data_IF_739202057046
#
_entry.id   IF_739202057046
#
_cell.length_a   1.000
_cell.length_b   1.000
_cell.length_c   1.000
_cell.angle_alpha   90.00
_cell.angle_beta   90.00
_cell.angle_gamma   90.00
#
_symmetry.space_group_name_H-M   'P 1'
#
loop_
_entity.id
_entity.type
_entity.pdbx_description
1 polymer ?
#
# COMPACT_ATOMS: atom_id res chain seq x y z
N UNK A 1 1.19 6.23 12.02
CA UNK A 1 2.17 7.63 11.22
C UNK A 1 3.31 7.29 11.61
N UNK A 2 4.18 6.37 12.96
CA UNK A 2 5.34 6.68 12.42
C UNK A 2 6.36 5.17 11.91
N UNK A 3 5.25 4.32 10.94
CA UNK A 3 5.70 3.99 9.46
C UNK A 3 5.71 4.55 8.35
N UNK A 4 4.69 5.93 7.96
CA UNK A 4 4.89 6.28 7.15
C UNK A 4 6.10 7.01 7.35
N UNK A 5 6.79 7.90 8.22
CA UNK A 5 7.52 8.79 8.48
C UNK A 5 8.86 7.83 7.98
N UNK A 6 9.44 6.59 8.87
CA UNK A 6 10.19 5.55 8.54
C UNK A 6 10.15 5.25 7.12
N UNK A 7 8.75 5.22 5.98
CA UNK A 7 9.05 4.83 4.36
C UNK A 7 9.24 6.06 3.89
N UNK A 8 9.15 7.21 4.38
CA UNK A 8 9.15 8.54 3.42
C UNK A 8 10.75 8.98 3.79
N UNK A 9 11.00 8.25 4.82
CA UNK A 9 12.59 8.38 5.15
C UNK A 9 13.60 7.44 4.39
N UNK A 10 12.98 6.36 4.73
CA UNK A 10 13.55 5.49 3.55
C UNK A 10 13.79 5.75 2.12
N UNK A 11 12.69 6.31 1.56
CA UNK A 11 12.65 6.95 0.53
C UNK A 11 13.38 7.94 0.13
N UNK A 12 13.37 9.01 1.00
CA UNK A 12 14.19 10.52 0.75
C UNK A 12 16.35 9.76 0.66
N UNK A 13 16.48 8.74 1.18
CA UNK A 13 17.58 8.60 2.15
C UNK A 13 18.46 7.42 1.33
N UNK A 14 17.54 7.08 0.30
CA UNK A 14 18.07 5.24 -0.68
C UNK A 14 18.53 5.78 -1.76
N UNK A 15 19.11 5.53 -2.62
CA UNK A 15 19.40 5.52 -3.85
C UNK A 15 18.22 4.53 -4.69
N UNK A 16 16.85 4.51 -3.65
CA UNK A 16 15.80 3.76 -4.41
C UNK A 16 14.91 4.88 -5.48
N UNK A 17 15.51 5.76 -5.48
CA UNK A 17 14.54 6.89 -6.81
C UNK A 17 15.61 7.12 -7.61
N UNK A 18 16.63 6.80 -8.27
CA UNK A 18 17.37 6.92 -9.17
C UNK A 18 17.85 5.42 -9.41
N UNK A 19 17.36 4.53 -8.60
CA UNK A 19 17.46 2.56 -9.27
C UNK A 19 16.39 2.04 -8.80
N UNK A 20 15.39 2.59 -9.28
CA UNK A 20 13.98 1.80 -8.87
C UNK A 20 13.15 0.44 -8.54
N UNK A 21 14.22 -0.31 -9.55
CA UNK A 21 13.96 -1.91 -10.01
C UNK A 21 15.23 -2.77 -9.42
N UNK A 22 16.35 -1.99 -9.21
CA UNK A 22 17.51 -2.60 -8.61
C UNK A 22 18.30 -1.88 -8.07
N UNK A 23 18.50 -1.84 -6.96
CA UNK A 23 19.15 -0.59 -5.96
C UNK A 23 20.59 -0.89 -6.03
N UNK A 24 21.05 0.20 -6.52
CA UNK A 24 22.77 0.07 -6.53
C UNK A 24 23.20 0.53 -5.20
N UNK A 25 22.51 0.55 -4.20
CA UNK A 25 23.37 1.32 -3.14
C UNK A 25 24.57 0.21 -2.11
N UNK A 26 25.79 0.78 -2.22
CA UNK A 26 26.74 0.21 -1.26
C UNK A 26 26.30 -0.07 -0.17
N UNK A 27 25.89 1.14 0.05
CA UNK A 27 25.04 1.38 1.27
C UNK A 27 24.48 -0.03 2.37
N UNK A 28 24.67 -1.00 2.98
CA UNK A 28 23.84 -2.44 2.94
C UNK A 28 22.73 -2.26 4.17
N UNK A 29 22.45 -1.11 5.06
CA UNK A 29 21.68 -0.64 5.98
C UNK A 29 20.27 -0.22 5.10
N UNK A 30 20.09 0.46 4.11
CA UNK A 30 19.72 0.52 3.50
C UNK A 30 17.90 -0.64 2.86
N UNK A 31 19.50 -1.31 2.45
CA UNK A 31 19.00 -2.69 1.64
C UNK A 31 17.87 -3.49 3.24
N UNK A 32 18.38 -3.49 4.06
CA UNK A 32 18.08 -4.34 5.43
C UNK A 32 17.04 -3.69 6.31
N UNK A 33 16.94 -2.22 6.11
CA UNK A 33 15.74 -1.66 6.09
C UNK A 33 14.46 -2.00 5.11
N UNK A 34 14.53 -1.92 4.24
CA UNK A 34 13.31 -2.15 3.15
C UNK A 34 12.99 -3.58 3.12
N UNK A 35 13.79 -4.78 3.75
CA UNK A 35 13.81 -5.93 4.16
C UNK A 35 13.05 -6.19 5.19
N UNK A 36 13.32 -5.19 6.41
CA UNK A 36 12.29 -5.59 7.48
C UNK A 36 11.16 -4.60 7.11
N UNK A 37 10.90 -3.36 6.66
CA UNK A 37 9.77 -3.48 6.50
C UNK A 37 8.69 -4.36 5.64
N UNK A 38 9.27 -5.04 4.53
CA UNK A 38 8.22 -6.22 3.53
C UNK A 38 8.13 -7.48 4.98
N UNK A 39 9.05 -7.85 5.58
CA UNK A 39 9.18 -8.88 6.63
C UNK A 39 7.74 -8.45 7.78
N UNK A 40 7.66 -7.19 8.02
CA UNK A 40 6.83 -7.08 8.46
C UNK A 40 5.04 -6.98 8.47
N UNK A 41 5.17 -6.14 7.10
CA UNK A 41 3.88 -6.66 5.68
C UNK A 41 3.46 -7.79 5.93
N UNK A 42 4.34 -8.63 5.50
CA UNK A 42 4.54 -9.85 5.25
C UNK A 42 3.29 -10.64 6.39
N UNK A 43 3.95 -10.39 7.55
CA UNK A 43 3.18 -10.75 8.72
C UNK A 43 2.41 -10.17 8.91
N UNK A 44 1.97 -9.12 8.61
CA UNK A 44 0.89 -8.43 8.64
C UNK A 44 -0.50 -9.25 7.85
N UNK A 45 0.03 -9.30 6.66
CA UNK A 45 -1.12 -9.68 5.98
C UNK A 45 -1.44 -11.10 6.10
N UNK A 46 -0.50 -11.82 6.51
CA UNK A 46 -0.55 -13.39 6.55
C UNK A 46 -1.52 -13.89 8.20
N UNK A 47 -1.70 -12.59 8.89
CA UNK A 47 -2.40 -12.54 9.85
C UNK A 47 -3.74 -12.33 9.58
N UNK A 48 -3.73 -11.12 8.83
CA UNK A 48 -5.39 -10.55 8.23
C UNK A 48 -5.83 -12.14 7.39
N UNK A 49 -4.98 -13.04 6.99
CA UNK A 49 -5.57 -13.68 6.17
C UNK A 49 -5.89 -14.93 6.57
N UNK A 50 -4.93 -15.16 7.62
CA UNK A 50 -5.56 -16.32 8.53
C UNK A 50 -6.58 -16.00 9.60
N UNK A 51 -6.75 -15.10 10.38
CA UNK A 51 -7.64 -14.48 11.27
C UNK A 51 -8.94 -15.17 11.02
N UNK A 52 -9.43 -14.94 9.68
CA UNK A 52 -10.91 -15.20 9.56
C UNK A 52 -11.02 -16.91 9.21
N UNK A 53 -10.23 -17.37 9.49
CA UNK A 53 -9.99 -19.34 9.44
C UNK A 53 -10.17 -19.60 10.77
N UNK A 54 -9.85 -18.49 12.04
CA UNK A 54 -10.38 -18.66 13.17
C UNK A 54 -11.17 -18.57 13.97
N UNK A 55 -11.74 -17.26 13.42
CA UNK A 55 -13.10 -16.68 13.45
C UNK A 55 -14.21 -16.93 13.13
N UNK A 56 -15.14 -17.87 13.51
CA UNK A 56 -16.47 -18.00 13.04
C UNK A 56 -17.32 -16.69 12.68
N UNK A 57 -17.21 -15.80 12.99
CA UNK A 57 -17.97 -14.61 12.97
C UNK A 57 -17.98 -13.81 11.62
N UNK A 58 -16.86 -13.99 10.97
CA UNK A 58 -16.59 -12.96 9.93
C UNK A 58 -17.22 -13.74 8.34
N UNK A 59 -17.53 -14.81 8.63
CA UNK A 59 -17.60 -15.43 7.33
C UNK A 59 -19.10 -15.20 5.84
N UNK A 60 -19.69 -13.78 6.68
CA UNK A 60 -20.99 -13.77 5.96
C UNK A 60 -21.00 -12.67 4.99
N UNK A 61 -20.10 -12.05 4.93
CA UNK A 61 -19.77 -10.72 3.75
C UNK A 61 -19.17 -11.15 2.39
N UNK A 62 -19.81 -10.54 1.50
CA UNK A 62 -19.54 -10.36 0.23
C UNK A 62 -17.79 -9.53 0.08
N UNK A 63 -18.15 -8.54 0.50
CA UNK A 63 -16.91 -7.46 0.95
C UNK A 63 -15.75 -8.56 1.53
N UNK A 64 -15.93 -9.74 2.10
CA UNK A 64 -14.45 -10.01 3.04
C UNK A 64 -14.00 -11.32 2.39
N UNK A 65 -14.43 -11.64 0.39
CA UNK A 65 -13.72 -12.56 0.29
C UNK A 65 -12.79 -11.45 -1.01
N UNK A 66 -13.30 -10.29 -1.22
CA UNK A 66 -12.59 -9.11 -2.31
C UNK A 66 -11.24 -8.54 -0.93
N UNK A 67 -11.49 -8.39 0.07
CA UNK A 67 -10.28 -8.05 1.20
C UNK A 67 -9.31 -9.39 1.28
N UNK A 68 -9.92 -10.62 1.75
CA UNK A 68 -9.19 -12.14 1.56
C UNK A 68 -8.01 -11.99 0.09
N UNK A 69 -8.74 -11.80 -1.05
CA UNK A 69 -8.36 -11.87 -2.13
C UNK A 69 -6.85 -11.07 -2.20
N UNK A 70 -7.38 -9.42 -1.87
CA UNK A 70 -6.38 -8.41 -1.93
C UNK A 70 -5.29 -8.85 -0.97
N UNK A 71 -5.66 -8.68 0.19
CA UNK A 71 -4.49 -9.56 0.85
C UNK A 71 -3.39 -10.47 1.04
N UNK A 72 -3.95 -11.75 0.23
CA UNK A 72 -3.43 -12.60 -0.65
C UNK A 72 -2.62 -12.06 -1.69
N UNK A 73 -2.64 -11.60 -2.33
CA UNK A 73 -2.46 -10.96 -3.89
C UNK A 73 -1.47 -9.84 -3.20
N UNK A 74 -1.20 -9.26 -2.17
CA UNK A 74 -0.44 -8.34 -1.33
C UNK A 74 0.56 -9.28 -1.33
N UNK A 75 0.51 -10.22 -0.14
CA UNK A 75 1.19 -10.98 0.53
C UNK A 75 2.25 -11.43 -0.52
N UNK A 76 1.46 -11.55 -1.87
CA UNK A 76 2.49 -12.90 -3.44
C UNK A 76 3.52 -11.69 -3.67
N UNK A 77 2.69 -10.23 -3.70
CA UNK A 77 3.65 -9.71 -3.99
C UNK A 77 4.59 -8.94 -3.19
N UNK A 78 4.72 -8.89 -2.35
CA UNK A 78 5.93 -8.87 -0.83
C UNK A 78 6.97 -9.93 -0.92
N UNK A 79 6.10 -10.63 -0.58
CA UNK A 79 7.29 -11.99 -1.07
C UNK A 79 8.11 -12.09 -2.12
N UNK A 80 7.32 -11.85 -3.61
CA UNK A 80 8.61 -11.93 -4.08
C UNK A 80 9.49 -10.70 -4.34
N UNK A 81 9.06 -9.80 -3.76
CA UNK A 81 9.98 -8.42 -4.03
C UNK A 81 10.90 -8.76 -2.92
N UNK A 82 10.46 -9.25 -1.72
CA UNK A 82 11.75 -9.51 -0.63
C UNK A 82 12.34 -10.66 -1.60
N UNK A 83 12.09 -11.86 -1.77
CA UNK A 83 12.83 -12.94 -2.33
C UNK A 83 13.92 -12.57 -3.32
N UNK A 84 13.33 -12.18 -4.72
CA UNK A 84 14.37 -11.31 -5.20
C UNK A 84 14.82 -10.22 -5.33
N UNK A 85 14.75 -9.27 -4.18
CA UNK A 85 15.31 -8.07 -3.91
C UNK A 85 15.20 -6.75 -5.04
N UNK A 86 14.23 -6.93 -6.20
CA UNK A 86 14.03 -6.49 -7.35
C UNK A 86 12.44 -5.53 -6.84
N UNK A 87 12.69 -4.50 -7.21
CA UNK A 87 11.55 -3.43 -7.34
C UNK A 87 10.95 -2.98 -5.92
N UNK A 88 12.37 -2.80 -5.03
CA UNK A 88 12.30 -2.15 -3.72
C UNK A 88 11.45 -0.61 -3.85
N UNK A 89 11.56 0.28 -4.91
CA UNK A 89 10.62 1.16 -4.57
C UNK A 89 9.30 1.21 -4.91
N UNK A 90 8.52 0.38 -5.81
CA UNK A 90 7.20 0.04 -5.98
C UNK A 90 6.25 -0.74 -4.73
N UNK A 91 7.46 -1.82 -4.41
CA UNK A 91 7.00 -2.19 -3.14
C UNK A 91 6.81 -1.48 -1.83
N UNK A 92 7.84 -0.11 -1.66
CA UNK A 92 7.70 0.59 -0.71
C UNK A 92 6.79 1.67 -0.68
N UNK A 93 6.19 2.15 -1.97
CA UNK A 93 5.15 2.41 -2.38
C UNK A 93 3.67 2.04 -1.77
N UNK A 94 3.71 0.65 -2.29
CA UNK A 94 2.16 0.14 -1.83
C UNK A 94 2.03 0.19 -0.24
N UNK A 95 3.19 -0.04 0.59
CA UNK A 95 2.77 0.14 2.39
C UNK A 95 2.72 1.32 2.45
N UNK A 96 2.67 2.31 1.73
CA UNK A 96 2.66 4.13 1.72
C UNK A 96 1.29 3.82 1.83
N UNK A 97 0.93 3.09 0.48
CA UNK A 97 -0.64 3.53 0.39
C UNK A 97 -1.54 2.77 1.31
N UNK A 98 -1.28 1.60 1.76
CA UNK A 98 -2.25 0.69 3.20
C UNK A 98 -2.20 1.77 4.53
N UNK A 99 -0.86 2.35 4.40
CA UNK A 99 -0.71 2.84 5.92
C UNK A 99 -1.67 4.57 6.09
N UNK A 100 -2.47 4.51 5.03
CA UNK A 100 -3.83 6.05 4.80
C UNK A 100 -4.60 5.55 5.41
N UNK A 101 -4.85 4.40 6.01
CA UNK A 101 -6.11 3.65 6.50
C UNK A 101 -6.77 4.35 7.75
N UNK A 102 -5.79 4.94 8.37
CA UNK A 102 -5.81 5.78 9.62
C UNK A 102 -6.77 6.60 9.58
N UNK A 103 -7.40 7.57 8.47
CA UNK A 103 -7.83 8.83 8.55
C UNK A 103 -9.02 7.85 8.05
N UNK A 104 -9.28 6.78 7.46
CA UNK A 104 -11.03 5.96 6.90
C UNK A 104 -11.03 5.34 8.73
N UNK A 105 -10.28 4.70 9.48
CA UNK A 105 -10.75 4.15 10.59
C UNK A 105 -11.21 5.58 11.56
N UNK A 106 -10.53 6.17 11.89
CA UNK A 106 -11.22 7.78 12.89
C UNK A 106 -12.54 7.97 12.39
N UNK A 107 -12.79 7.94 10.49
CA UNK A 107 -14.40 7.90 10.29
C UNK A 107 -15.16 7.21 10.31
N UNK A 108 -14.89 5.88 10.50
CA UNK A 108 -15.80 4.40 10.77
C UNK A 108 -15.81 4.79 12.49
N UNK A 109 -15.01 5.43 13.08
CA UNK A 109 -15.20 5.23 14.68
C UNK A 109 -16.08 6.14 15.07
N UNK A 110 -16.06 7.75 14.11
CA UNK A 110 -17.29 8.68 14.13
C UNK A 110 -18.15 8.25 14.30
N UNK A 111 -18.70 7.69 12.89
CA UNK A 111 -19.60 6.96 12.57
C UNK A 111 -20.43 6.14 13.55
N UNK A 112 -19.95 5.16 14.12
CA UNK A 112 -20.32 4.11 15.54
C UNK A 112 -20.35 4.76 16.40
N UNK A 113 -19.98 6.16 16.85
CA UNK A 113 -20.34 7.40 18.19
C UNK A 113 -21.36 8.32 17.41
N UNK A 114 -22.16 8.29 16.76
CA UNK A 114 -22.89 9.00 16.16
C UNK A 114 -23.10 10.48 15.70
N UNK A 115 -21.79 10.85 15.78
CA UNK A 115 -21.16 11.62 15.14
C UNK A 115 -21.04 12.63 14.23
N UNK A 116 -22.08 12.26 12.86
CA UNK A 116 -22.14 12.30 11.81
C UNK A 116 -22.45 13.77 11.27
N UNK A 117 -23.09 14.25 12.54
CA UNK A 117 -23.87 15.72 11.93
C UNK A 117 -22.46 16.98 12.55
N UNK A 118 -21.39 16.49 13.36
CA UNK A 118 -20.62 17.16 13.30
C UNK A 118 -19.78 17.94 12.43
N UNK A 119 -19.20 19.24 12.29
CA UNK A 119 -18.12 19.85 11.98
C UNK A 119 -16.65 19.17 11.31
N UNK A 120 -16.85 18.62 12.84
CA UNK A 120 -15.30 17.77 12.80
C UNK A 120 -15.59 16.19 12.13
N UNK A 121 -16.64 15.44 11.87
CA UNK A 121 -16.86 14.32 11.38
C UNK A 121 -16.98 14.56 9.29
N UNK A 122 -17.65 15.98 9.11
CA UNK A 122 -17.11 16.58 7.88
C UNK A 122 -15.89 16.86 7.47
N UNK A 123 -15.03 17.57 8.13
CA UNK A 123 -13.79 18.04 8.40
C UNK A 123 -12.80 16.48 7.85
N UNK A 124 -13.17 16.03 9.02
CA UNK A 124 -12.40 14.28 8.58
C UNK A 124 -12.90 13.68 7.48
N UNK A 125 -14.00 13.78 7.16
CA UNK A 125 -14.26 13.07 5.85
C UNK A 125 -13.78 13.57 4.90
N UNK A 126 -13.45 15.11 4.75
CA UNK A 126 -12.62 15.48 2.92
C UNK A 126 -11.46 15.44 3.65
N UNK A 127 -10.84 15.19 4.36
CA UNK A 127 -9.61 15.07 5.23
C UNK A 127 -9.05 13.75 4.13
N UNK A 128 -9.96 12.87 4.67
CA UNK A 128 -9.84 11.60 4.45
C UNK A 128 -10.12 10.87 2.52
N UNK A 129 -10.98 11.81 2.18
CA UNK A 129 -10.76 11.81 0.62
C UNK A 129 -9.36 12.25 0.10
N UNK A 130 -9.32 13.64 0.42
CA UNK A 130 -8.13 14.50 0.43
C UNK A 130 -6.37 13.23 0.45
N UNK A 131 -6.45 12.61 1.38
CA UNK A 131 -5.47 12.17 1.76
C UNK A 131 -5.58 10.72 1.06
N UNK A 132 -6.43 9.87 0.75
CA UNK A 132 -6.80 9.12 -0.49
C UNK A 132 -6.44 9.44 -1.90
N UNK A 133 -7.16 10.20 -2.45
CA UNK A 133 -6.22 11.08 -3.65
C UNK A 133 -4.84 10.96 -3.71
N UNK A 134 -4.63 11.86 -2.60
CA UNK A 134 -2.58 12.26 -2.64
C UNK A 134 -1.89 10.94 -2.63
N UNK A 135 -3.10 10.10 -1.60
CA UNK A 135 -1.53 8.72 -1.52
C UNK A 135 -1.56 7.77 -2.20
N UNK A 136 -3.12 7.15 -2.23
CA UNK A 136 -3.33 6.50 -3.40
C UNK A 136 -3.96 6.58 -4.90
N UNK A 137 -3.45 7.47 -5.57
CA UNK A 137 -3.53 8.68 -6.56
C UNK A 137 -2.39 8.78 -7.03
N UNK A 138 -2.17 10.13 -6.33
CA UNK A 138 -1.17 10.69 -6.90
C UNK A 138 0.32 10.15 -6.65
N UNK A 139 0.79 9.70 -5.74
CA UNK A 139 1.98 9.08 -5.30
C UNK A 139 2.60 8.09 -6.14
N UNK A 140 1.65 6.92 -5.93
CA UNK A 140 2.03 5.98 -7.12
C UNK A 140 2.16 5.84 -8.45
N UNK A 141 1.25 6.95 -8.80
CA UNK A 141 1.68 7.15 -10.23
C UNK A 141 2.62 7.95 -10.68
N UNK A 142 3.45 8.88 -9.82
CA UNK A 142 4.70 9.59 -9.70
C UNK A 142 5.30 8.97 -9.47
N UNK A 143 5.40 8.15 -8.80
CA UNK A 143 6.55 7.58 -8.84
C UNK A 143 6.93 6.03 -9.94
N UNK A 144 5.35 5.89 -9.97
CA UNK A 144 5.75 4.81 -11.41
C UNK A 144 6.09 5.68 -12.75
N UNK A 145 5.83 7.07 -13.00
CA UNK A 145 6.26 7.51 -13.86
C UNK A 145 7.66 7.90 -13.77
N UNK A 146 8.45 8.14 -12.52
CA UNK A 146 9.79 8.32 -12.07
C UNK A 146 10.26 6.94 -12.29
N UNK A 147 9.86 5.80 -11.81
CA UNK A 147 10.60 4.86 -11.87
C UNK A 147 11.01 3.78 -13.49
N UNK A 148 9.64 4.43 -14.37
CA UNK A 148 9.88 4.22 -16.17
C UNK A 148 10.56 5.09 -16.63
N UNK A 149 10.85 6.21 -16.39
CA UNK A 149 11.87 7.18 -16.75
C UNK A 149 13.35 7.11 -16.92
N UNK A 150 13.78 6.43 -15.29
CA UNK A 150 15.36 6.19 -15.44
C UNK A 150 15.97 4.88 -14.95
N UNK A 151 14.62 3.74 -15.00
CA UNK A 151 15.13 2.60 -15.53
C UNK A 151 14.11 1.87 -16.57
N UNK A 152 14.65 0.35 -17.20
CA UNK A 152 13.14 -0.33 -17.93
C UNK A 152 12.68 -1.34 -16.48
N UNK A 153 11.31 -1.45 -16.68
CA UNK A 153 11.63 -3.42 -15.54
C UNK A 153 12.12 -4.07 -15.98
N UNK A 154 12.08 -4.14 -17.77
CA UNK A 154 12.81 -5.43 -18.54
C UNK A 154 14.39 -5.53 -17.84
N UNK A 155 14.25 -5.01 -16.94
CA UNK A 155 15.93 -5.38 -16.48
C UNK A 155 15.72 -6.31 -15.36
N UNK A 156 14.68 -6.62 -14.58
CA UNK A 156 13.94 -7.56 -13.59
C UNK A 156 14.05 -9.17 -13.67
N UNK A 157 14.27 -9.89 -13.04
CA UNK A 157 14.05 -11.38 -13.31
C UNK A 157 12.66 -11.67 -13.46
N UNK A 158 12.31 -12.44 -14.58
CA UNK A 158 10.86 -12.91 -15.33
C UNK A 158 10.03 -12.90 -14.03
N UNK A 159 9.98 -13.83 -12.59
CA UNK A 159 9.12 -13.52 -11.71
C UNK A 159 8.54 -12.48 -11.06
N UNK A 160 9.55 -11.69 -11.03
CA UNK A 160 9.38 -9.95 -10.56
C UNK A 160 8.63 -9.05 -11.26
N UNK A 161 8.63 -9.24 -12.87
CA UNK A 161 8.29 -8.68 -13.64
C UNK A 161 7.07 -8.95 -14.08
N UNK A 162 6.36 -10.24 -14.02
CA UNK A 162 5.66 -10.93 -14.32
C UNK A 162 4.37 -10.28 -12.70
N UNK A 163 5.04 -10.43 -11.66
CA UNK A 163 4.66 -9.90 -10.20
C UNK A 163 4.22 -8.44 -10.30
N UNK A 164 5.14 -7.64 -10.82
CA UNK A 164 4.95 -6.45 -11.41
C UNK A 164 3.92 -5.74 -11.87
N UNK A 165 3.82 -6.20 -13.26
CA UNK A 165 2.62 -5.89 -13.97
C UNK A 165 1.27 -6.04 -13.72
N UNK A 166 1.32 -7.72 -12.54
CA UNK A 166 0.01 -8.01 -12.15
C UNK A 166 -0.07 -7.13 -10.71
N UNK A 167 0.42 -6.19 -9.96
CA UNK A 167 0.52 -5.39 -8.70
C UNK A 167 0.13 -3.87 -9.33
N UNK A 168 0.51 -3.97 -10.44
CA UNK A 168 0.21 -2.17 -10.68
C UNK A 168 -1.67 -2.84 -11.27
N UNK A 169 -1.86 -3.67 -12.10
CA UNK A 169 -3.40 -3.90 -12.47
C UNK A 169 -4.02 -3.55 -11.24
N UNK A 170 -3.81 -4.85 -10.55
CA UNK A 170 -4.69 -5.25 -9.08
C UNK A 170 -4.20 -3.76 -8.05
N UNK A 171 -3.64 -3.60 -7.97
CA UNK A 171 -3.22 -1.79 -7.09
C UNK A 171 -4.01 -0.44 -7.78
N UNK A 172 -4.17 -0.41 -8.98
CA UNK A 172 -4.76 0.47 -10.08
C UNK A 172 -6.36 0.09 -9.48
N UNK A 173 -7.00 -0.84 -9.85
CA UNK A 173 -7.94 -1.37 -9.48
C UNK A 173 -9.09 -0.99 -8.15
N UNK A 174 -7.64 -1.67 -7.18
CA UNK A 174 -8.55 -1.26 -5.83
C UNK A 174 -8.47 0.18 -5.62
N UNK A 175 -6.79 0.94 -6.03
CA UNK A 175 -6.89 2.23 -5.23
C UNK A 175 -8.35 3.51 -6.20
N UNK A 176 -8.43 3.04 -7.64
CA UNK A 176 -9.47 3.99 -7.53
C UNK A 176 -10.53 3.58 -7.46
N UNK A 177 -11.16 2.45 -6.86
CA UNK A 177 -12.10 1.66 -6.27
C UNK A 177 -12.21 2.63 -4.61
N UNK A 178 -11.15 2.33 -4.04
CA UNK A 178 -11.08 3.62 -2.68
C UNK A 178 -11.09 4.95 -2.78
N UNK A 179 -10.75 5.17 -4.06
CA UNK A 179 -10.98 6.85 -4.14
C UNK A 179 -12.08 7.15 -4.70
N UNK A 180 -13.05 6.34 -5.41
CA UNK A 180 -14.27 6.35 -6.05
C UNK A 180 -15.44 6.58 -4.29
N UNK A 181 -15.05 5.43 -3.91
CA UNK A 181 -15.80 5.21 -2.26
C UNK A 181 -15.76 5.81 -1.64
N UNK A 182 -14.44 6.99 -1.08
CA UNK A 182 -14.05 8.16 -0.57
C UNK A 182 -15.03 9.37 -0.89
N UNK A 183 -14.81 9.62 -2.49
CA UNK A 183 -15.80 10.81 -3.00
C UNK A 183 -17.07 10.18 -2.67
N UNK A 184 -18.04 9.70 -2.86
CA UNK A 184 -19.04 9.47 -2.94
C UNK A 184 -19.56 9.70 -1.21
N UNK A 185 -18.47 9.78 -0.22
CA UNK A 185 -19.43 9.77 0.97
C UNK A 185 -18.56 11.30 1.66
N UNK A 186 -18.51 12.19 0.53
CA UNK A 186 -18.60 13.50 0.70
C UNK A 186 -19.44 14.52 -0.15
N UNK A 187 -19.81 13.61 -1.07
CA UNK A 187 -20.68 14.33 -1.77
C UNK A 187 -22.18 13.78 -1.62
#
# INVERSE_FOLDING_TARGET
>A
MIGILIIANTVCTSDILLYPFYPQTTEKWNIQLTQVIFSINIGRHLFNVLEPLFSKQRKKKASYLVENVHHGVTLLCYAVFLGYTDNSLLGLVGVLMESTGIFEELVRLCNTSNMQQTLLYKRLLLLSAFFNICFRGIVPVAFLINAMFNRSPFTMSYPTLMIFFLSIIFFSVINVWQILASLQRVG
#
